data_IF_706953086514
#
_entry.id   IF_706953086514
#
_cell.length_a   1.000
_cell.length_b   1.000
_cell.length_c   1.000
_cell.angle_alpha   90.00
_cell.angle_beta   90.00
_cell.angle_gamma   90.00
#
_symmetry.space_group_name_H-M   'P 1'
#
loop_
_entity.id
_entity.type
_entity.pdbx_description
1 polymer ?
#
# COMPACT_ATOMS: atom_id res chain seq x y z
N UNK A 1 -0.22 -2.14 -8.49
CA UNK A 1 0.53 -2.10 -7.57
C UNK A 1 0.15 -3.82 -7.04
N UNK A 2 1.06 -4.28 -6.29
CA UNK A 2 0.65 -5.51 -5.81
C UNK A 2 0.00 -5.44 -4.30
N UNK A 3 -0.96 -6.12 -3.56
CA UNK A 3 -1.69 -5.98 -2.12
C UNK A 3 -0.32 -5.69 -1.23
N UNK A 4 0.55 -6.83 -1.66
CA UNK A 4 1.92 -6.80 -0.56
C UNK A 4 3.16 -5.95 -1.03
N UNK A 5 2.85 -5.04 -2.03
CA UNK A 5 4.06 -4.40 -1.98
C UNK A 5 3.79 -3.21 -1.31
N UNK A 6 5.15 -2.17 -1.27
CA UNK A 6 5.00 -0.81 -0.81
C UNK A 6 3.98 0.16 -1.13
N UNK A 7 3.43 1.08 -0.43
CA UNK A 7 2.44 2.45 -1.00
C UNK A 7 3.40 2.83 -1.62
N UNK A 8 3.11 3.63 -2.93
CA UNK A 8 3.73 4.08 -4.65
C UNK A 8 3.28 5.69 -3.12
N UNK A 9 2.51 5.95 -2.25
CA UNK A 9 2.33 6.94 -1.91
C UNK A 9 3.25 7.75 -0.81
N UNK A 10 4.58 7.00 -0.67
CA UNK A 10 5.47 7.05 0.44
C UNK A 10 4.90 7.00 1.62
N UNK A 11 4.28 5.92 2.15
CA UNK A 11 3.72 6.39 3.98
C UNK A 11 4.02 5.34 4.30
N UNK A 12 5.18 4.65 3.80
CA UNK A 12 5.91 2.95 4.17
C UNK A 12 5.22 2.17 4.53
N UNK A 13 3.66 2.11 4.57
CA UNK A 13 3.08 1.09 4.49
C UNK A 13 2.54 0.48 3.23
N UNK A 14 2.29 -0.87 3.46
CA UNK A 14 2.18 -1.96 2.41
C UNK A 14 0.69 -1.25 1.96
N UNK A 15 0.50 -1.86 0.17
CA UNK A 15 -0.62 -1.08 -0.10
C UNK A 15 -2.05 -1.46 0.24
N UNK A 16 -2.21 -2.62 0.95
CA UNK A 16 -3.20 -3.19 1.18
C UNK A 16 -3.76 -2.67 2.63
N UNK A 17 -2.62 -1.86 3.05
CA UNK A 17 -3.01 -1.35 4.50
C UNK A 17 -2.62 0.14 4.19
N UNK A 18 -2.91 0.98 3.19
CA UNK A 18 -3.00 1.70 3.10
C UNK A 18 -4.16 2.59 1.81
N UNK A 19 -3.55 2.75 0.73
CA UNK A 19 -4.92 2.84 -0.53
C UNK A 19 -5.78 1.89 -1.24
N UNK A 20 -4.55 0.76 -0.71
CA UNK A 20 -5.38 -0.59 -1.02
C UNK A 20 -6.01 -1.03 0.19
N UNK A 21 -6.57 -0.34 1.18
CA UNK A 21 -7.43 -0.61 2.03
C UNK A 21 -8.78 -0.06 2.03
N UNK A 22 -9.31 -1.64 1.03
CA UNK A 22 -10.75 -2.02 0.67
C UNK A 22 -10.98 -3.54 2.01
#
# INVERSE_FOLDING_TARGET
>A
MSRNAPCPCGSGKKFKHCHGAL
#
